data_IF_403232783791
#
_entry.id   IF_403232783791
#
_cell.length_a   1.000
_cell.length_b   1.000
_cell.length_c   1.000
_cell.angle_alpha   90.00
_cell.angle_beta   90.00
_cell.angle_gamma   90.00
#
_symmetry.space_group_name_H-M   'P 1'
#
loop_
_entity.id
_entity.type
_entity.pdbx_description
1 polymer ?
#
# COMPACT_ATOMS: atom_id res chain seq x y z
N UNK A 1 -16.07 32.93 -84.35
CA UNK A 1 -15.57 32.38 -83.68
C UNK A 1 -16.15 32.33 -81.91
N UNK A 2 -17.04 31.56 -81.76
CA UNK A 2 -17.59 31.83 -80.06
C UNK A 2 -16.97 30.17 -79.83
N UNK A 3 -15.84 31.22 -78.72
CA UNK A 3 -15.54 29.82 -77.56
C UNK A 3 -16.48 29.41 -76.43
N UNK A 4 -16.87 28.34 -76.18
CA UNK A 4 -18.01 27.57 -75.62
C UNK A 4 -17.19 27.19 -74.33
N UNK A 5 -17.32 27.98 -72.60
CA UNK A 5 -16.44 27.54 -71.49
C UNK A 5 -16.88 26.91 -71.18
N UNK A 6 -16.62 25.32 -71.13
CA UNK A 6 -17.37 24.54 -69.76
C UNK A 6 -16.91 24.57 -68.42
N UNK A 7 -17.90 25.12 -67.60
CA UNK A 7 -17.90 24.81 -66.26
C UNK A 7 -17.91 22.91 -65.90
N UNK A 8 -17.04 22.96 -65.22
CA UNK A 8 -17.35 21.60 -64.26
C UNK A 8 -17.43 21.68 -63.14
N UNK A 9 -18.83 21.37 -62.45
CA UNK A 9 -19.12 21.31 -61.56
C UNK A 9 -18.12 20.32 -60.51
N UNK A 10 -17.51 20.11 -59.76
CA UNK A 10 -16.90 19.30 -58.67
C UNK A 10 -17.85 19.01 -57.84
N UNK A 11 -18.40 17.93 -57.73
CA UNK A 11 -19.49 17.73 -55.88
C UNK A 11 -18.39 17.11 -55.28
N UNK A 12 -18.10 18.43 -54.08
CA UNK A 12 -17.21 17.80 -52.93
C UNK A 12 -18.35 16.94 -52.13
N UNK A 13 -17.88 14.98 -52.03
CA UNK A 13 -18.73 14.65 -50.87
C UNK A 13 -17.89 14.62 -49.68
N UNK A 14 -18.31 15.28 -48.73
CA UNK A 14 -17.96 15.74 -47.26
C UNK A 14 -18.47 14.00 -46.71
N UNK A 15 -17.14 13.45 -46.50
CA UNK A 15 -17.40 12.22 -45.35
C UNK A 15 -16.81 12.68 -44.05
N UNK A 16 -18.26 12.63 -43.04
CA UNK A 16 -18.34 13.19 -41.91
C UNK A 16 -17.50 11.82 -41.26
N UNK A 17 -17.15 12.45 -40.55
CA UNK A 17 -15.49 11.48 -39.77
C UNK A 17 -16.54 10.48 -38.79
N UNK A 18 -16.66 9.51 -39.22
CA UNK A 18 -17.31 8.45 -37.93
C UNK A 18 -16.72 8.71 -36.84
N UNK A 19 -17.64 9.04 -35.49
CA UNK A 19 -17.00 8.85 -34.13
C UNK A 19 -17.40 7.66 -34.09
N UNK A 20 -15.67 7.20 -33.98
CA UNK A 20 -15.54 5.80 -33.25
C UNK A 20 -16.61 5.96 -32.16
N UNK A 21 -17.67 5.65 -31.58
CA UNK A 21 -18.33 5.20 -30.28
C UNK A 21 -17.20 4.34 -29.49
N UNK A 22 -16.99 4.72 -29.14
CA UNK A 22 -15.70 4.10 -27.62
C UNK A 22 -16.67 3.03 -27.11
N UNK A 23 -16.50 1.90 -27.32
CA UNK A 23 -17.20 0.93 -26.20
C UNK A 23 -17.49 1.25 -24.89
N UNK A 24 -18.87 1.28 -24.11
CA UNK A 24 -19.00 1.12 -22.63
C UNK A 24 -17.78 0.53 -22.55
N UNK A 25 -17.09 0.89 -21.02
CA UNK A 25 -16.13 -0.14 -20.44
C UNK A 25 -16.73 -0.94 -19.53
N UNK A 26 -18.15 -1.31 -19.05
CA UNK A 26 -18.65 -1.93 -18.72
C UNK A 26 -20.24 -2.31 -19.19
N UNK A 27 -20.64 -3.52 -19.07
CA UNK A 27 -21.97 -4.18 -19.91
C UNK A 27 -22.85 -3.09 -18.99
N UNK A 28 -24.17 -3.03 -19.58
CA UNK A 28 -25.22 -2.21 -18.99
C UNK A 28 -25.67 -2.58 -17.83
N UNK A 29 -25.77 -3.97 -17.43
CA UNK A 29 -25.75 -4.63 -16.07
C UNK A 29 -25.00 -4.49 -15.06
N UNK A 30 -23.53 -4.66 -15.87
CA UNK A 30 -22.39 -4.05 -14.47
C UNK A 30 -22.67 -2.94 -14.31
N UNK A 31 -22.70 -1.91 -14.90
CA UNK A 31 -22.88 -0.38 -14.76
C UNK A 31 -24.27 -0.27 -14.11
N UNK A 32 -25.13 -0.65 -14.03
CA UNK A 32 -26.13 -0.61 -13.11
C UNK A 32 -25.88 -1.20 -11.89
N UNK A 33 -25.25 -1.94 -11.97
CA UNK A 33 -24.84 -2.34 -10.36
C UNK A 33 -23.84 -1.85 -9.86
N UNK A 34 -23.04 -1.10 -10.82
CA UNK A 34 -21.85 -0.11 -9.59
C UNK A 34 -22.84 1.06 -9.35
N UNK A 35 -23.79 1.99 -9.98
CA UNK A 35 -24.07 2.77 -10.22
C UNK A 35 -25.18 2.09 -8.52
N UNK A 36 -26.11 1.52 -8.40
CA UNK A 36 -26.57 0.90 -7.15
C UNK A 36 -25.94 0.77 -5.89
N UNK A 37 -24.62 0.42 -5.79
CA UNK A 37 -24.11 -0.05 -4.87
C UNK A 37 -22.99 1.04 -4.58
N UNK A 38 -22.95 2.09 -5.03
CA UNK A 38 -22.42 3.75 -4.62
C UNK A 38 -22.58 4.34 -3.41
N UNK A 39 -24.18 4.30 -3.55
CA UNK A 39 -24.68 4.84 -1.85
C UNK A 39 -24.06 4.05 -0.92
N UNK A 40 -23.85 2.80 -0.77
CA UNK A 40 -24.00 1.30 0.48
C UNK A 40 -22.48 2.05 0.68
N UNK A 41 -21.88 1.80 -0.68
CA UNK A 41 -20.00 1.80 -0.15
C UNK A 41 -19.57 3.02 0.29
N UNK A 42 -20.33 3.87 -0.21
CA UNK A 42 -20.40 5.04 1.10
C UNK A 42 -20.84 5.31 2.40
N UNK A 43 -21.69 4.59 2.38
CA UNK A 43 -22.27 4.45 4.05
C UNK A 43 -21.28 3.34 4.92
N UNK A 44 -20.59 2.02 4.33
CA UNK A 44 -19.54 1.24 5.12
C UNK A 44 -18.58 2.14 5.60
N UNK A 45 -17.73 2.99 4.19
CA UNK A 45 -16.99 3.85 4.22
C UNK A 45 -16.79 4.24 5.74
N UNK A 46 -18.32 5.36 5.82
CA UNK A 46 -18.41 6.12 7.41
C UNK A 46 -18.37 5.52 7.84
N UNK A 47 -19.09 4.19 8.06
CA UNK A 47 -19.57 3.27 8.89
C UNK A 47 -18.25 3.11 10.30
N UNK A 48 -16.50 2.40 8.69
CA UNK A 48 -15.79 2.13 9.53
C UNK A 48 -15.19 2.86 10.05
N UNK A 49 -15.11 4.18 9.46
CA UNK A 49 -14.47 5.47 9.90
C UNK A 49 -14.68 6.25 11.32
N UNK A 50 -16.48 5.43 11.67
CA UNK A 50 -16.99 6.40 12.60
C UNK A 50 -16.30 5.19 13.92
N UNK A 51 -15.80 3.68 13.97
CA UNK A 51 -15.57 2.79 14.23
C UNK A 51 -14.71 1.68 13.82
N UNK A 52 -13.37 2.81 14.33
CA UNK A 52 -11.74 2.47 13.41
C UNK A 52 -11.14 1.45 14.56
N UNK A 53 -11.04 0.32 14.34
CA UNK A 53 -10.03 -0.77 15.30
C UNK A 53 -8.69 -1.06 14.92
N UNK A 54 -8.09 -1.02 15.64
CA UNK A 54 -6.19 -1.25 15.35
C UNK A 54 -5.80 -2.80 14.81
N UNK A 55 -4.78 -2.75 14.58
CA UNK A 55 -4.26 -3.63 14.25
C UNK A 55 -4.44 -5.17 15.28
N UNK A 56 -4.89 -6.20 14.45
CA UNK A 56 -5.39 -7.59 15.26
C UNK A 56 -6.87 -7.22 16.18
N UNK A 57 -6.94 -6.02 16.23
CA UNK A 57 -8.48 -6.23 17.21
C UNK A 57 -9.86 -5.69 15.79
N UNK A 58 -9.63 -5.76 14.63
CA UNK A 58 -10.88 -5.71 13.74
C UNK A 58 -11.83 -6.44 14.14
N UNK A 59 -12.36 -6.95 15.21
CA UNK A 59 -12.99 -7.76 15.32
C UNK A 59 -14.52 -7.26 15.00
N UNK A 60 -15.01 -6.02 14.99
CA UNK A 60 -16.39 -5.29 14.33
C UNK A 60 -16.30 -5.42 12.85
N UNK A 61 -15.27 -4.69 11.98
CA UNK A 61 -14.95 -4.71 10.94
C UNK A 61 -15.44 -6.36 10.18
N UNK A 62 -14.25 -7.26 10.77
CA UNK A 62 -14.77 -8.51 10.11
C UNK A 62 -16.10 -9.15 10.55
N UNK A 63 -16.47 -8.66 11.46
CA UNK A 63 -18.29 -9.14 11.78
C UNK A 63 -18.99 -9.13 10.46
N UNK A 64 -18.87 -7.45 10.35
CA UNK A 64 -19.51 -6.67 9.02
C UNK A 64 -19.14 -6.91 7.75
N UNK A 65 -17.82 -7.41 7.30
CA UNK A 65 -17.57 -7.90 6.26
C UNK A 65 -17.55 -9.31 5.95
N UNK A 66 -17.76 -10.05 6.97
CA UNK A 66 -18.24 -11.48 6.64
C UNK A 66 -19.81 -11.94 6.73
N UNK A 67 -20.55 -10.87 7.49
CA UNK A 67 -21.92 -10.42 7.36
C UNK A 67 -22.40 -10.35 5.58
N UNK A 68 -21.23 -9.54 5.24
CA UNK A 68 -21.82 -9.23 4.11
C UNK A 68 -21.74 -9.79 2.83
N UNK A 69 -20.33 -10.70 3.00
CA UNK A 69 -20.22 -11.69 1.81
C UNK A 69 -21.51 -13.04 1.87
N UNK A 70 -21.77 -13.34 3.16
CA UNK A 70 -22.74 -14.49 3.59
C UNK A 70 -23.80 -14.17 3.12
N UNK A 71 -24.12 -12.53 3.25
CA UNK A 71 -25.42 -12.11 2.19
C UNK A 71 -25.18 -12.03 0.84
N UNK A 72 -24.08 -12.03 -0.23
CA UNK A 72 -24.02 -12.35 -1.45
C UNK A 72 -23.93 -13.96 -1.53
N UNK A 73 -24.26 -15.13 -1.00
CA UNK A 73 -24.28 -16.59 -0.99
C UNK A 73 -22.77 -16.77 -1.02
N UNK A 74 -21.48 -16.00 -1.00
CA UNK A 74 -20.29 -16.08 -1.12
C UNK A 74 -19.53 -17.61 -0.09
N UNK A 75 -18.61 -18.36 -0.43
CA UNK A 75 -17.89 -19.08 0.94
C UNK A 75 -16.73 -18.43 1.67
N UNK A 76 -17.13 -18.56 2.72
CA UNK A 76 -16.18 -17.21 3.88
C UNK A 76 -16.06 -17.49 4.77
N UNK A 77 -14.18 -17.59 5.07
CA UNK A 77 -13.91 -18.16 6.14
C UNK A 77 -13.41 -16.78 6.97
N UNK A 78 -13.56 -17.20 8.26
CA UNK A 78 -13.47 -15.84 9.03
C UNK A 78 -12.28 -16.19 9.70
N UNK A 79 -11.28 -15.69 10.97
CA UNK A 79 -10.11 -15.69 11.72
C UNK A 79 -9.10 -15.83 11.03
N UNK A 80 -8.79 -15.48 9.87
CA UNK A 80 -7.84 -15.94 9.05
C UNK A 80 -6.95 -14.90 9.83
N UNK A 81 -5.38 -15.63 10.52
CA UNK A 81 -4.75 -14.00 10.66
C UNK A 81 -5.70 -13.13 11.85
N UNK A 82 -6.61 -14.02 12.60
CA UNK A 82 -7.04 -13.57 13.92
C UNK A 82 -8.18 -13.06 13.24
N UNK A 83 -8.36 -11.58 13.06
CA UNK A 83 -9.53 -11.01 12.47
C UNK A 83 -9.99 -11.04 10.94
N UNK A 84 -9.39 -11.41 9.93
CA UNK A 84 -8.85 -11.48 8.62
C UNK A 84 -10.47 -12.55 8.05
N UNK A 85 -10.60 -11.95 6.88
CA UNK A 85 -11.84 -13.01 6.34
C UNK A 85 -11.47 -13.13 4.74
N UNK A 86 -12.03 -14.21 4.65
CA UNK A 86 -11.58 -14.37 3.19
C UNK A 86 -12.83 -15.29 2.34
N UNK A 87 -13.20 -14.45 1.23
CA UNK A 87 -15.08 -14.94 0.55
C UNK A 87 -14.29 -15.47 -1.02
N UNK A 88 -15.20 -16.43 -1.13
CA UNK A 88 -14.68 -16.73 -2.19
C UNK A 88 -16.08 -17.19 -3.67
N UNK A 89 -15.91 -16.34 -4.40
CA UNK A 89 -17.10 -16.18 -5.05
C UNK A 89 -16.47 -17.14 -6.70
N UNK A 90 -17.22 -17.97 -6.73
CA UNK A 90 -17.28 -18.93 -7.88
C UNK A 90 -17.97 -18.23 -8.67
N UNK A 91 -17.29 -18.39 -10.22
CA UNK A 91 -18.53 -18.23 -11.31
C UNK A 91 -19.19 -19.10 -11.82
N UNK A 92 -20.10 -19.03 -12.90
CA UNK A 92 -20.48 -20.11 -13.55
C UNK A 92 -20.04 -20.60 -14.14
N UNK A 93 -18.92 -20.30 -14.97
CA UNK A 93 -18.03 -21.05 -15.88
C UNK A 93 -16.84 -21.18 -15.79
N UNK A 94 -16.28 -22.39 -16.14
CA UNK A 94 -14.66 -22.66 -15.35
C UNK A 94 -14.01 -21.32 -15.78
N UNK A 95 -12.45 -21.36 -15.81
CA UNK A 95 -12.27 -20.29 -15.72
C UNK A 95 -10.97 -20.05 -14.61
N UNK A 96 -9.58 -18.73 -14.51
CA UNK A 96 -8.78 -18.63 -14.18
C UNK A 96 -9.51 -18.41 -12.15
N UNK A 97 -8.24 -18.24 -11.65
CA UNK A 97 -8.50 -17.79 -10.02
C UNK A 97 -7.66 -16.42 -9.82
N UNK A 98 -8.28 -15.64 -9.25
CA UNK A 98 -7.62 -14.29 -9.03
C UNK A 98 -8.00 -13.99 -7.57
N UNK A 99 -7.03 -13.41 -6.86
CA UNK A 99 -8.03 -12.60 -5.65
C UNK A 99 -7.37 -11.21 -5.53
N UNK A 100 -8.70 -10.63 -4.87
CA UNK A 100 -8.34 -9.10 -4.67
C UNK A 100 -8.15 -9.16 -3.11
N UNK A 101 -7.35 -7.95 -2.90
CA UNK A 101 -7.24 -7.43 -1.29
C UNK A 101 -7.33 -6.06 -1.07
N UNK A 102 -8.23 -6.43 0.45
CA UNK A 102 -7.93 -4.75 1.22
C UNK A 102 -7.43 -5.08 2.37
N UNK A 103 -6.51 -4.05 3.32
CA UNK A 103 -6.49 -3.74 4.44
C UNK A 103 -7.85 -3.68 5.08
N UNK A 104 -7.69 -3.88 6.42
CA UNK A 104 -8.79 -3.11 7.52
C UNK A 104 -8.16 -2.43 8.64
N UNK A 105 -7.39 -2.51 9.45
CA UNK A 105 -7.03 -1.94 10.33
C UNK A 105 -6.65 -0.22 10.22
N UNK A 106 -6.74 0.15 11.36
CA UNK A 106 -6.54 1.26 11.92
C UNK A 106 -5.24 2.21 12.50
N UNK A 107 -4.88 3.48 12.35
CA UNK A 107 -3.65 3.99 13.16
C UNK A 107 -4.18 4.05 14.52
N UNK A 108 -3.10 4.49 15.54
CA UNK A 108 -2.83 4.70 16.88
C UNK A 108 -2.87 6.16 16.53
N UNK A 109 -3.95 7.38 16.10
CA UNK A 109 -4.14 8.69 15.60
C UNK A 109 -5.16 9.11 16.37
N UNK A 110 -5.22 10.17 16.97
CA UNK A 110 -6.02 11.12 17.33
C UNK A 110 -6.74 11.72 16.14
N UNK A 111 -7.58 11.73 15.50
CA UNK A 111 -8.55 11.94 14.55
C UNK A 111 -8.40 14.14 15.02
N UNK A 112 -8.35 14.87 13.94
CA UNK A 112 -8.24 16.11 13.97
C UNK A 112 -9.57 16.58 12.68
N UNK A 113 -10.65 17.75 12.61
CA UNK A 113 -10.96 17.87 12.00
C UNK A 113 -12.83 17.75 12.35
N UNK A 114 -13.60 18.02 11.25
CA UNK A 114 -15.15 18.43 11.71
C UNK A 114 -16.02 17.45 10.95
N UNK A 115 -15.94 16.26 10.66
CA UNK A 115 -16.62 14.91 9.57
C UNK A 115 -17.53 14.71 10.62
N UNK A 116 -18.60 14.73 10.13
CA UNK A 116 -19.87 14.30 10.70
C UNK A 116 -19.74 12.99 10.93
N UNK A 117 -18.68 11.93 10.80
CA UNK A 117 -18.62 10.64 11.02
C UNK A 117 -16.86 10.63 11.73
N UNK A 118 -16.68 11.59 11.86
CA UNK A 118 -15.20 11.23 12.67
C UNK A 118 -15.07 10.06 13.46
N UNK A 119 -14.24 9.82 13.55
CA UNK A 119 -13.74 8.92 14.47
C UNK A 119 -13.24 9.44 16.51
N UNK A 120 -14.16 8.77 17.39
CA UNK A 120 -14.15 9.37 18.80
C UNK A 120 -13.52 8.08 19.50
N UNK A 121 -13.17 6.78 18.78
CA UNK A 121 -12.62 5.59 19.46
C UNK A 121 -11.44 5.73 20.34
N UNK A 122 -11.08 5.10 21.41
CA UNK A 122 -9.62 5.19 22.19
C UNK A 122 -9.61 3.78 22.14
N UNK A 123 -8.04 3.73 22.08
CA UNK A 123 -7.47 2.07 22.58
C UNK A 123 -6.21 2.63 23.13
N UNK A 124 -5.69 1.35 23.45
CA UNK A 124 -4.12 1.40 23.99
C UNK A 124 -3.16 1.16 23.10
N UNK A 125 -1.92 1.39 23.16
CA UNK A 125 -1.30 1.06 22.15
C UNK A 125 0.44 1.54 22.58
N UNK A 126 0.83 0.35 22.71
CA UNK A 126 2.02 0.10 23.57
C UNK A 126 2.00 1.06 25.54
N UNK A 127 0.74 0.35 25.76
CA UNK A 127 0.95 1.15 26.95
C UNK A 127 -0.24 2.12 27.39
N UNK A 128 -0.11 2.97 26.27
CA UNK A 128 -0.49 4.50 26.06
C UNK A 128 -1.92 5.09 25.88
N UNK A 129 -2.78 5.67 26.52
CA UNK A 129 -3.97 5.82 25.96
C UNK A 129 -3.44 6.81 24.57
N UNK A 130 -4.55 6.56 23.47
CA UNK A 130 -4.29 6.75 22.30
C UNK A 130 -5.76 7.33 21.55
N UNK A 131 -5.89 7.86 20.65
CA UNK A 131 -6.94 7.96 19.49
C UNK A 131 -6.48 7.07 18.09
N UNK A 132 -7.61 6.19 17.86
CA UNK A 132 -7.82 5.65 16.63
C UNK A 132 -8.53 6.32 15.52
N UNK A 133 -7.90 6.21 13.96
CA UNK A 133 -8.34 6.73 12.94
C UNK A 133 -8.06 5.98 12.04
N UNK A 134 -8.61 5.84 10.96
CA UNK A 134 -8.30 5.11 9.58
C UNK A 134 -7.57 6.25 8.86
N UNK A 135 -6.12 6.55 9.39
CA UNK A 135 -5.61 7.70 8.97
C UNK A 135 -4.64 7.22 7.26
N UNK A 136 -5.21 5.94 7.32
CA UNK A 136 -4.36 5.60 5.88
C UNK A 136 -5.45 5.34 4.95
N UNK A 137 -6.51 5.12 5.11
CA UNK A 137 -7.88 5.08 3.40
C UNK A 137 -8.26 3.28 4.16
N UNK A 138 -7.72 2.39 4.89
CA UNK A 138 -8.00 1.07 5.16
C UNK A 138 -9.90 1.28 4.88
N UNK A 139 -10.69 1.77 5.52
CA UNK A 139 -12.03 1.79 5.45
C UNK A 139 -12.78 2.16 4.21
N UNK A 140 -11.90 2.93 3.39
CA UNK A 140 -12.31 2.80 2.13
C UNK A 140 -11.84 1.65 1.26
N UNK A 141 -10.77 1.18 1.33
CA UNK A 141 -10.32 0.20 0.71
C UNK A 141 -11.53 -1.19 0.98
N UNK A 142 -11.41 -1.37 2.28
CA UNK A 142 -12.92 -2.02 2.73
C UNK A 142 -14.01 -2.10 1.98
N UNK A 143 -14.37 -1.22 2.19
CA UNK A 143 -16.04 -0.71 1.26
C UNK A 143 -15.44 -0.77 0.30
N UNK A 144 -14.54 -0.13 -0.83
CA UNK A 144 -14.54 -0.58 -2.01
C UNK A 144 -14.59 -2.00 -2.41
N UNK A 145 -13.80 -2.93 -1.83
CA UNK A 145 -13.48 -4.40 -2.21
C UNK A 145 -15.10 -5.18 -1.52
N UNK A 146 -15.80 -4.82 -0.76
CA UNK A 146 -17.06 -5.07 -0.37
C UNK A 146 -17.94 -4.94 -1.37
N UNK A 147 -17.49 -3.69 -2.39
CA UNK A 147 -19.03 -2.98 -3.22
C UNK A 147 -18.42 -3.97 -4.67
N UNK A 148 -17.20 -4.64 -4.73
CA UNK A 148 -16.77 -5.35 -5.74
C UNK A 148 -17.18 -6.49 -5.40
N UNK A 149 -17.51 -7.04 -4.54
CA UNK A 149 -18.06 -8.11 -4.02
C UNK A 149 -19.41 -8.58 -4.62
N UNK A 150 -19.73 -7.18 -4.30
CA UNK A 150 -21.34 -7.39 -4.69
C UNK A 150 -21.58 -7.14 -6.20
N UNK A 151 -20.98 -6.15 -7.12
CA UNK A 151 -21.29 -6.36 -8.09
C UNK A 151 -20.90 -7.72 -9.32
N UNK A 152 -19.68 -8.25 -8.68
CA UNK A 152 -19.16 -9.39 -9.24
C UNK A 152 -20.34 -10.37 -8.93
N UNK A 153 -20.69 -10.40 -7.49
CA UNK A 153 -22.21 -11.54 -7.14
C UNK A 153 -22.51 -11.79 -7.60
N UNK A 154 -23.74 -10.59 -8.32
CA UNK A 154 -24.70 -9.99 -9.67
C UNK A 154 -24.28 -10.37 -10.92
N UNK A 155 -23.28 -11.04 -11.15
CA UNK A 155 -22.57 -10.94 -12.62
C UNK A 155 -22.07 -12.45 -12.43
N UNK A 156 -22.51 -13.55 -11.51
CA UNK A 156 -21.97 -14.57 -11.24
C UNK A 156 -21.85 -15.37 -12.28
N UNK A 157 -22.97 -15.58 -12.67
CA UNK A 157 -23.56 -16.45 -14.05
C UNK A 157 -22.33 -16.27 -15.05
N UNK A 158 -22.25 -15.00 -15.22
CA UNK A 158 -21.49 -14.33 -16.47
C UNK A 158 -19.91 -14.61 -16.01
N UNK A 159 -19.42 -14.69 -14.95
CA UNK A 159 -18.09 -15.07 -14.86
C UNK A 159 -17.23 -16.19 -14.90
N UNK A 160 -16.27 -16.64 -15.63
CA UNK A 160 -15.76 -17.40 -16.06
C UNK A 160 -14.21 -17.56 -15.11
N UNK A 161 -14.57 -18.41 -13.83
CA UNK A 161 -13.40 -18.67 -12.75
C UNK A 161 -13.97 -18.31 -11.50
N UNK A 162 -13.06 -18.20 -10.64
CA UNK A 162 -13.73 -17.88 -9.25
C UNK A 162 -12.57 -16.30 -9.11
N UNK A 163 -13.15 -15.38 -8.29
CA UNK A 163 -12.43 -14.51 -7.30
C UNK A 163 -12.33 -14.68 -5.86
N UNK A 164 -11.44 -14.69 -5.34
CA UNK A 164 -11.07 -14.77 -3.72
C UNK A 164 -10.78 -13.29 -2.79
N UNK A 165 -12.33 -12.81 -2.09
CA UNK A 165 -11.73 -11.57 -1.50
C UNK A 165 -11.24 -11.83 -0.32
N UNK A 166 -9.83 -11.36 -0.08
CA UNK A 166 -8.72 -10.98 1.51
C UNK A 166 -8.94 -9.66 1.97
N UNK A 167 -9.96 -9.99 2.86
CA UNK A 167 -10.22 -8.62 3.92
C UNK A 167 -8.79 -8.92 5.48
N UNK A 168 -7.28 -8.22 4.96
CA UNK A 168 -6.54 -8.89 5.67
C UNK A 168 -6.54 -8.01 7.03
N UNK A 169 -5.99 -8.38 8.03
CA UNK A 169 -6.02 -7.34 9.00
C UNK A 169 -4.25 -7.25 9.27
N UNK A 170 -4.16 -5.80 10.30
CA UNK A 170 -2.75 -5.62 10.68
C UNK A 170 -2.07 -5.33 9.72
N UNK A 171 -2.31 -4.36 8.75
CA UNK A 171 -0.96 -4.12 7.45
C UNK A 171 -0.25 -3.07 8.50
N UNK A 172 -0.22 -2.24 9.13
CA UNK A 172 0.59 -1.24 9.95
C UNK A 172 1.06 -1.91 11.00
N UNK A 173 0.93 -2.97 10.97
CA UNK A 173 2.22 -3.94 11.88
C UNK A 173 1.64 -4.40 13.18
N UNK A 174 2.39 -5.52 13.26
CA UNK A 174 2.04 -6.47 14.18
C UNK A 174 2.31 -6.13 15.77
N UNK A 175 1.67 -6.42 16.89
CA UNK A 175 1.95 -6.17 17.98
C UNK A 175 4.10 -7.09 18.27
N UNK A 176 4.68 -6.06 19.37
CA UNK A 176 5.78 -6.71 19.00
C UNK A 176 6.20 -8.33 19.33
N UNK A 177 7.01 -8.89 18.39
CA UNK A 177 7.38 -10.09 18.29
C UNK A 177 5.62 -11.21 17.26
N UNK A 178 5.10 -10.54 16.65
CA UNK A 178 3.79 -10.86 15.94
C UNK A 178 4.56 -11.02 14.70
N UNK A 179 3.95 -11.22 13.56
CA UNK A 179 3.98 -11.24 12.26
C UNK A 179 2.95 -10.19 11.80
N UNK A 180 3.23 -9.26 10.65
CA UNK A 180 2.44 -8.70 10.02
C UNK A 180 1.14 -9.74 9.26
N UNK A 181 -0.10 -8.64 9.30
CA UNK A 181 -1.14 -9.62 8.14
C UNK A 181 -0.88 -10.54 7.33
N UNK A 182 -0.68 -10.02 6.46
CA UNK A 182 -0.18 -10.38 4.77
C UNK A 182 0.98 -12.09 5.14
N UNK A 183 1.66 -11.48 6.01
CA UNK A 183 2.75 -13.00 6.62
C UNK A 183 1.96 -13.85 7.14
N UNK A 184 0.88 -13.62 8.04
CA UNK A 184 0.32 -14.32 8.89
C UNK A 184 -0.86 -15.34 8.16
N UNK A 185 -1.48 -14.44 7.18
CA UNK A 185 -2.76 -15.10 6.31
C UNK A 185 -1.86 -15.91 5.58
N UNK A 186 -0.86 -15.56 5.22
CA UNK A 186 0.29 -17.01 3.80
C UNK A 186 0.48 -18.20 4.88
N UNK A 187 0.54 -18.25 6.52
CA UNK A 187 1.44 -19.20 7.03
C UNK A 187 -0.05 -19.61 7.28
N UNK A 188 -1.28 -19.25 7.58
CA UNK A 188 -2.15 -19.56 7.79
C UNK A 188 -2.89 -20.60 6.27
N UNK A 189 -2.48 -20.33 5.51
CA UNK A 189 -3.19 -20.43 4.03
C UNK A 189 -4.27 -20.24 3.66
N UNK A 190 -4.03 -18.82 3.49
CA UNK A 190 -5.14 -17.66 2.82
C UNK A 190 -5.92 -18.21 1.83
N UNK A 191 -5.16 -18.65 1.31
CA UNK A 191 -6.24 -19.03 -0.45
C UNK A 191 -6.82 -21.15 -0.47
N UNK A 192 -6.35 -20.90 1.00
CA UNK A 192 -6.74 -22.82 0.92
C UNK A 192 -6.41 -24.10 0.06
N UNK A 193 -7.29 -24.66 -0.89
CA UNK A 193 -6.91 -25.23 -1.81
C UNK A 193 -7.15 -24.73 -3.53
N UNK A 194 -7.08 -23.16 -3.60
CA UNK A 194 -7.25 -22.51 -4.42
C UNK A 194 -5.77 -21.81 -4.80
N UNK A 195 -5.17 -21.88 -6.24
CA UNK A 195 -4.39 -21.59 -6.28
C UNK A 195 -4.43 -20.35 -7.37
N UNK A 196 -4.45 -19.14 -6.95
CA UNK A 196 -4.80 -17.71 -7.99
C UNK A 196 -3.44 -17.40 -8.76
N UNK A 197 -3.99 -16.97 -9.74
CA UNK A 197 -2.80 -16.60 -11.00
C UNK A 197 -1.91 -15.24 -11.57
N UNK A 198 -3.28 -14.92 -10.34
CA UNK A 198 -2.88 -13.25 -9.62
C UNK A 198 -3.52 -12.83 -8.48
N UNK A 199 -2.64 -12.03 -7.86
CA UNK A 199 -3.45 -10.86 -6.78
C UNK A 199 -3.20 -9.67 -7.08
N UNK A 200 -4.34 -9.01 -6.59
CA UNK A 200 -4.52 -7.35 -6.87
C UNK A 200 -4.86 -6.63 -5.70
N UNK A 201 -4.10 -5.56 -4.85
CA UNK A 201 -4.43 -4.25 -4.24
C UNK A 201 -4.38 -2.79 -4.40
N UNK A 202 -4.85 -2.54 -3.73
CA UNK A 202 -4.91 -0.95 -4.21
C UNK A 202 -4.84 0.08 -2.97
N UNK A 203 -4.32 1.05 -2.96
CA UNK A 203 -4.32 1.86 -1.70
C UNK A 203 -4.37 3.80 -2.30
N UNK A 204 -5.49 4.57 -0.96
CA UNK A 204 -5.39 5.52 -0.98
C UNK A 204 -4.23 6.41 -0.82
N UNK A 205 -4.13 7.16 -1.90
CA UNK A 205 -2.81 7.77 -1.65
C UNK A 205 -3.36 9.54 -1.94
N UNK A 206 -2.75 10.63 -1.39
CA UNK A 206 -2.88 11.98 -1.72
C UNK A 206 -2.69 12.35 -3.44
N UNK A 207 -3.65 12.23 -4.13
CA UNK A 207 -3.37 12.31 -5.58
C UNK A 207 -4.88 13.11 -5.89
N UNK A 208 -4.78 13.74 -6.79
CA UNK A 208 -5.76 13.87 -7.44
C UNK A 208 -6.75 12.59 -7.54
N UNK A 209 -8.13 12.95 -7.29
CA UNK A 209 -9.47 12.09 -7.12
C UNK A 209 -10.04 12.37 -8.76
N UNK A 210 -10.21 10.77 -9.03
CA UNK A 210 -10.37 10.26 -10.48
C UNK A 210 -9.21 9.90 -10.97
N UNK A 211 -7.91 9.73 -10.27
CA UNK A 211 -7.69 9.44 -11.19
C UNK A 211 -6.63 8.16 -10.27
N UNK A 212 -5.83 6.72 -11.22
CA UNK A 212 -5.09 5.54 -10.86
C UNK A 212 -3.75 5.77 -11.24
N UNK A 213 -2.54 5.76 -9.97
CA UNK A 213 -1.34 6.05 -11.01
C UNK A 213 -0.63 4.47 -10.73
N UNK A 214 -0.12 3.84 -11.76
CA UNK A 214 -0.06 2.68 -11.90
C UNK A 214 1.53 2.22 -12.57
N UNK A 215 2.51 1.88 -11.02
CA UNK A 215 3.92 1.81 -11.03
C UNK A 215 4.16 0.30 -11.36
N UNK A 216 4.87 0.18 -13.12
CA UNK A 216 6.09 -0.97 -13.25
C UNK A 216 6.87 -1.01 -12.67
N UNK A 217 7.39 -2.42 -11.96
CA UNK A 217 8.37 -2.46 -11.32
C UNK A 217 8.67 -2.45 -9.56
N UNK A 218 9.66 -1.95 -9.44
CA UNK A 218 9.53 -1.10 -7.50
C UNK A 218 8.68 -0.01 -7.78
N UNK A 219 7.25 -0.31 -6.74
CA UNK A 219 6.42 0.49 -6.39
C UNK A 219 6.37 1.39 -5.31
N UNK A 220 6.77 0.40 -3.73
CA UNK A 220 7.05 0.76 -2.37
C UNK A 220 8.45 0.29 -2.28
N UNK A 221 9.11 0.90 -1.15
CA UNK A 221 9.90 0.43 -0.35
C UNK A 221 9.67 -0.89 0.37
N UNK A 222 10.90 -1.60 0.86
CA UNK A 222 11.05 -2.70 1.76
C UNK A 222 11.23 -1.46 3.16
N UNK A 223 11.02 -2.22 3.95
CA UNK A 223 11.22 -1.17 5.10
C UNK A 223 12.09 -2.21 6.23
N UNK A 224 13.17 -2.00 6.93
CA UNK A 224 14.05 -2.47 7.85
C UNK A 224 14.37 -1.51 9.46
N UNK A 225 14.03 -2.14 10.28
CA UNK A 225 14.85 -1.81 11.56
C UNK A 225 16.52 -1.80 12.06
N UNK A 226 17.13 -1.58 12.04
CA UNK A 226 18.25 -1.20 12.65
C UNK A 226 17.93 -1.02 14.05
N UNK A 227 19.12 -1.62 14.97
CA UNK A 227 19.79 -1.66 16.04
C UNK A 227 21.01 -1.41 16.36
N UNK A 228 21.57 -0.65 17.08
CA UNK A 228 23.23 -0.41 17.21
C UNK A 228 23.56 -0.24 18.27
N UNK A 229 24.45 -0.72 18.71
CA UNK A 229 24.76 -1.06 20.49
C UNK A 229 26.18 -0.16 20.58
N UNK A 230 26.78 0.69 20.51
CA UNK A 230 27.98 0.96 20.61
C UNK A 230 28.38 1.17 22.56
N UNK A 231 29.85 0.28 22.32
CA UNK A 231 30.34 0.23 23.60
C UNK A 231 31.62 0.61 23.81
N UNK A 232 31.98 1.41 24.71
CA UNK A 232 33.07 2.11 25.21
C UNK A 232 33.59 1.58 26.31
N UNK A 233 34.30 2.79 27.38
CA UNK A 233 34.82 2.32 28.61
C UNK A 233 34.50 3.80 29.22
N UNK A 234 33.28 3.59 30.65
CA UNK A 234 32.83 4.42 31.44
C UNK A 234 34.52 5.27 32.32
N UNK A 235 34.15 6.74 32.04
CA UNK A 235 35.41 7.28 32.72
C UNK A 235 34.59 8.51 33.43
N UNK A 236 35.66 9.24 34.14
CA UNK A 236 34.71 11.13 34.03
C UNK A 236 34.73 11.96 32.85
N UNK A 237 33.80 12.47 32.98
CA UNK A 237 34.12 13.72 31.53
C UNK A 237 34.95 14.64 31.77
N UNK A 238 35.55 15.09 32.71
CA UNK A 238 37.06 15.62 32.38
C UNK A 238 38.61 14.93 32.37
N UNK A 239 37.93 13.20 32.00
CA UNK A 239 39.20 12.84 31.60
C UNK A 239 39.09 11.56 30.75
N UNK A 240 39.09 12.22 29.34
CA UNK A 240 38.63 11.26 28.63
C UNK A 240 39.59 10.63 27.84
N UNK A 241 40.59 10.79 27.97
CA UNK A 241 41.45 9.63 27.96
C UNK A 241 41.97 8.58 28.33
N UNK A 242 41.03 8.52 29.85
CA UNK A 242 41.52 7.49 30.83
C UNK A 242 40.03 6.40 30.45
N UNK A 243 39.11 6.67 29.49
CA UNK A 243 38.11 5.53 28.90
C UNK A 243 38.31 5.66 27.31
N UNK A 244 36.99 5.30 26.87
CA UNK A 244 36.50 6.04 25.74
C UNK A 244 35.61 5.74 25.44
N UNK A 245 34.97 6.55 24.90
CA UNK A 245 33.65 7.52 24.79
C UNK A 245 32.42 7.34 23.78
N UNK A 246 31.83 6.24 23.82
CA UNK A 246 30.76 5.84 22.89
C UNK A 246 29.70 6.73 22.40
N UNK A 247 29.42 7.91 23.19
CA UNK A 247 29.19 9.02 22.38
C UNK A 247 29.20 10.18 21.03
N UNK A 248 30.82 10.07 21.35
CA UNK A 248 31.93 10.84 20.42
C UNK A 248 31.65 9.48 18.81
N UNK A 249 31.90 8.28 19.27
CA UNK A 249 31.80 7.63 18.14
C UNK A 249 30.59 7.06 17.62
N UNK A 250 29.31 7.04 18.43
CA UNK A 250 27.84 7.13 17.79
C UNK A 250 27.53 8.30 16.92
N UNK A 251 28.06 9.75 17.01
CA UNK A 251 28.09 10.67 16.42
C UNK A 251 28.67 10.42 15.15
N UNK A 252 30.15 10.09 15.10
CA UNK A 252 30.40 9.88 14.21
C UNK A 252 29.67 8.32 13.24
N UNK A 253 29.45 7.65 13.49
CA UNK A 253 28.90 6.84 13.39
C UNK A 253 27.69 6.93 12.18
N UNK A 254 26.55 7.57 13.61
CA UNK A 254 25.56 8.77 12.37
C UNK A 254 25.73 9.04 11.18
N UNK A 255 27.31 10.36 11.00
CA UNK A 255 27.08 10.78 9.78
C UNK A 255 27.83 10.06 9.39
N UNK A 256 28.97 9.09 9.42
CA UNK A 256 29.38 7.86 7.97
C UNK A 256 28.27 6.91 8.04
N UNK A 257 27.52 6.73 8.42
CA UNK A 257 25.96 6.07 7.39
C UNK A 257 25.65 6.77 6.40
N UNK A 258 25.61 8.04 6.87
CA UNK A 258 25.36 8.85 5.96
C UNK A 258 25.63 9.03 4.08
N UNK A 259 27.00 8.12 4.49
CA UNK A 259 27.87 7.83 3.42
C UNK A 259 27.47 6.91 2.32
N UNK A 260 26.69 5.90 3.43
CA UNK A 260 26.01 4.28 2.65
C UNK A 260 25.24 5.03 1.38
N UNK A 261 24.17 5.92 1.49
CA UNK A 261 22.98 6.04 0.73
C UNK A 261 23.76 7.06 -0.25
N UNK A 262 24.91 8.03 -0.03
CA UNK A 262 25.30 9.37 -1.31
C UNK A 262 26.38 8.66 -1.87
N UNK A 263 27.20 7.84 -1.54
CA UNK A 263 28.68 7.24 -1.66
C UNK A 263 28.65 5.99 -2.33
N UNK A 264 27.98 5.31 -1.17
CA UNK A 264 28.01 3.29 -1.71
C UNK A 264 27.28 2.72 -2.08
N UNK A 265 26.22 3.67 -2.46
CA UNK A 265 24.77 2.78 -3.19
C UNK A 265 24.52 3.48 -4.48
N UNK A 266 23.93 3.25 -5.49
CA UNK A 266 23.69 3.85 -6.48
C UNK A 266 22.15 4.64 -6.23
N UNK A 267 22.09 6.03 -6.21
CA UNK A 267 21.44 6.70 -5.67
C UNK A 267 20.58 6.94 -6.64
N UNK A 268 20.48 6.27 -8.15
CA UNK A 268 19.39 6.76 -9.17
C UNK A 268 18.83 5.13 -9.33
N UNK A 269 19.11 4.07 -9.39
CA UNK A 269 18.97 3.01 -9.61
C UNK A 269 18.39 2.08 -8.71
N UNK A 270 19.07 2.59 -7.67
CA UNK A 270 18.90 1.26 -6.35
C UNK A 270 18.89 2.60 -5.49
N UNK A 271 18.04 3.39 -5.16
CA UNK A 271 18.01 4.35 -4.31
C UNK A 271 17.51 4.04 -2.65
N UNK A 272 18.27 4.20 -1.83
CA UNK A 272 18.27 3.87 -0.33
C UNK A 272 18.29 4.64 0.63
N UNK A 273 17.73 4.99 1.99
CA UNK A 273 17.27 5.88 2.99
C UNK A 273 17.90 5.14 4.14
N UNK A 274 19.01 5.61 4.97
CA UNK A 274 19.03 4.71 6.10
C UNK A 274 18.99 6.14 7.31
N UNK A 275 18.19 6.12 8.25
CA UNK A 275 17.83 7.13 9.29
C UNK A 275 17.83 6.00 10.61
N UNK A 276 19.03 7.69 11.74
CA UNK A 276 18.63 7.12 12.95
C UNK A 276 17.67 7.73 13.85
N UNK A 277 16.52 7.34 14.17
CA UNK A 277 15.86 7.92 15.02
C UNK A 277 15.74 8.37 16.31
N UNK A 278 16.76 7.41 16.93
CA UNK A 278 17.07 7.33 18.22
C UNK A 278 17.93 6.89 18.70
N UNK A 279 18.35 7.41 19.85
CA UNK A 279 19.79 7.78 20.69
C UNK A 279 19.51 7.62 21.43
N UNK A 280 20.21 6.67 22.74
CA UNK A 280 20.22 6.55 23.89
C UNK A 280 21.22 6.32 24.73
N UNK A 281 21.95 7.06 25.36
CA UNK A 281 23.27 6.85 26.39
C UNK A 281 23.48 7.99 27.75
N UNK A 282 24.06 7.60 28.25
CA UNK A 282 24.99 8.72 29.99
C UNK A 282 23.66 8.72 30.56
N UNK A 283 23.31 8.71 32.01
CA UNK A 283 22.87 9.24 33.20
C UNK A 283 23.21 10.65 33.83
N UNK A 284 24.31 10.96 33.16
CA UNK A 284 25.15 12.55 33.90
C UNK A 284 25.68 12.89 33.16
N UNK A 285 25.58 14.23 33.03
CA UNK A 285 26.08 15.54 31.71
C UNK A 285 27.98 15.45 32.23
N UNK A 286 28.73 14.62 33.59
CA UNK A 286 29.79 14.63 33.79
C UNK A 286 30.47 13.60 33.84
N UNK A 287 29.76 12.34 32.92
CA UNK A 287 30.49 11.06 32.92
C UNK A 287 29.93 10.44 31.38
N UNK A 288 31.11 9.95 31.10
CA UNK A 288 31.02 9.08 30.06
C UNK A 288 30.69 7.77 30.20
N UNK A 289 29.25 7.58 29.32
CA UNK A 289 28.85 6.27 29.24
C UNK A 289 29.89 5.25 29.29
N UNK A 290 29.30 3.40 29.60
CA UNK A 290 29.55 2.33 29.37
C UNK A 290 29.11 2.48 28.06
N UNK A 291 27.86 3.07 27.38
CA UNK A 291 27.06 1.98 25.97
C UNK A 291 26.77 3.03 25.53
N UNK A 292 26.31 3.55 24.28
CA UNK A 292 24.76 4.22 23.96
C UNK A 292 24.33 3.05 22.75
N UNK A 293 22.75 3.35 22.91
CA UNK A 293 21.98 2.52 22.08
C UNK A 293 21.56 3.40 20.89
N UNK A 294 21.33 2.73 19.45
CA UNK A 294 20.54 3.84 19.14
C UNK A 294 19.89 2.58 17.58
N UNK A 295 18.63 3.81 17.33
CA UNK A 295 17.68 2.77 16.59
C UNK A 295 17.38 3.69 15.27
N UNK A 296 17.08 2.81 14.40
CA UNK A 296 16.58 3.33 13.15
C UNK A 296 15.63 2.68 12.01
N UNK A 297 15.88 3.17 11.30
CA UNK A 297 14.85 2.68 9.39
C UNK A 297 15.87 2.55 8.49
N UNK A 298 15.98 1.23 7.70
CA UNK A 298 16.73 1.42 6.33
C UNK A 298 14.99 1.54 5.14
N UNK A 299 15.39 2.02 4.31
CA UNK A 299 14.44 1.88 3.36
C UNK A 299 15.38 1.76 1.98
N UNK A 300 14.57 0.51 0.92
CA UNK A 300 15.27 -0.17 -0.15
C UNK A 300 13.93 0.17 -1.54
N UNK A 301 14.28 -0.17 -2.49
CA UNK A 301 13.35 0.03 -3.86
C UNK A 301 13.57 -1.47 -4.63
N UNK A 302 15.00 -2.05 -4.47
CA UNK A 302 15.92 -2.79 -5.17
C UNK A 302 15.58 -4.17 -4.06
N UNK A 303 14.98 -5.25 -4.04
CA UNK A 303 15.50 -6.28 -3.51
C UNK A 303 16.46 -6.76 -3.94
N UNK A 304 17.69 -6.77 -4.61
CA UNK A 304 18.64 -7.26 -5.46
C UNK A 304 19.62 -6.88 -4.55
N UNK A 305 19.37 -5.85 -3.79
CA UNK A 305 20.96 -4.85 -3.28
C UNK A 305 20.57 -4.93 -1.87
N UNK A 306 19.52 -5.56 -1.26
CA UNK A 306 19.78 -5.36 0.19
C UNK A 306 21.04 -6.04 1.11
N UNK A 307 21.27 -7.19 0.70
CA UNK A 307 22.23 -7.97 1.03
C UNK A 307 23.71 -7.09 1.05
N UNK A 308 23.75 -6.41 -0.20
CA UNK A 308 24.85 -5.63 -0.37
C UNK A 308 24.61 -4.22 0.74
N UNK A 309 23.59 -3.60 0.77
CA UNK A 309 23.20 -2.55 1.75
C UNK A 309 23.36 -2.91 3.08
N UNK A 310 23.17 -4.48 3.95
CA UNK A 310 23.52 -4.69 4.73
C UNK A 310 25.26 -4.90 5.37
N UNK A 311 25.44 -5.44 3.96
CA UNK A 311 27.24 -5.36 4.26
C UNK A 311 27.89 -3.88 4.52
N UNK A 312 27.13 -3.35 4.13
CA UNK A 312 27.66 -1.40 3.96
C UNK A 312 27.79 -0.87 5.40
N UNK A 313 26.43 -1.68 5.64
CA UNK A 313 25.94 -0.27 6.58
C UNK A 313 26.77 -1.46 8.07
N UNK A 314 26.43 -2.18 8.17
CA UNK A 314 27.33 -3.07 9.41
C UNK A 314 28.90 -2.95 9.35
N UNK A 315 29.93 -2.55 7.97
CA UNK A 315 30.89 -2.61 7.90
C UNK A 315 31.71 -0.85 8.46
N UNK A 316 30.79 -0.08 8.06
CA UNK A 316 30.39 0.92 7.87
C UNK A 316 30.50 1.76 9.64
N UNK A 317 29.53 0.92 10.26
CA UNK A 317 29.26 0.90 11.90
C UNK A 317 30.59 0.71 12.75
N UNK A 318 30.92 -0.74 12.32
CA UNK A 318 32.12 -1.50 12.95
C UNK A 318 33.28 -0.43 12.77
N UNK A 319 33.79 -0.66 11.39
CA UNK A 319 35.06 0.54 11.13
C UNK A 319 35.07 1.41 11.71
N UNK A 320 33.71 2.49 11.78
CA UNK A 320 34.30 3.85 12.54
C UNK A 320 34.13 3.56 13.85
N UNK A 321 33.53 2.92 14.77
CA UNK A 321 33.76 2.72 16.63
C UNK A 321 34.82 2.24 16.24
N UNK A 322 35.77 0.84 15.40
CA UNK A 322 36.95 0.65 15.99
C UNK A 322 37.81 2.10 15.90
N UNK A 323 37.89 3.11 14.95
CA UNK A 323 38.49 3.98 14.52
C UNK A 323 38.45 4.60 15.81
N UNK A 324 37.74 4.89 16.63
CA UNK A 324 37.37 5.54 18.15
C UNK A 324 38.27 4.92 19.10
N UNK A 325 38.59 3.34 18.87
CA UNK A 325 38.85 2.34 20.10
C UNK A 325 37.76 1.81 20.70
N UNK A 326 36.53 2.21 20.24
CA UNK A 326 35.17 1.92 20.23
C UNK A 326 34.79 0.45 19.71
N UNK A 327 33.75 -0.30 20.58
CA UNK A 327 33.30 -1.69 19.71
C UNK A 327 31.56 -1.59 19.21
N UNK A 328 31.06 -1.84 17.99
CA UNK A 328 29.33 -1.95 17.69
C UNK A 328 29.04 -3.10 17.27
N UNK A 329 28.14 -3.26 17.61
CA UNK A 329 26.92 -4.34 17.50
C UNK A 329 25.96 -3.93 16.39
N UNK A 330 25.52 -4.83 15.43
CA UNK A 330 24.63 -4.08 14.66
C UNK A 330 23.16 -5.09 14.52
N UNK A 331 22.10 -5.09 14.62
CA UNK A 331 21.39 -5.80 14.41
C UNK A 331 20.43 -4.91 13.32
N UNK A 332 19.72 -5.97 12.38
CA UNK A 332 19.08 -5.56 11.25
C UNK A 332 17.88 -6.34 10.91
N UNK A 333 16.38 -6.00 11.25
CA UNK A 333 15.19 -6.88 11.15
C UNK A 333 14.77 -6.37 10.10
N UNK A 334 14.07 -6.96 9.45
CA UNK A 334 13.26 -7.32 8.66
C UNK A 334 11.83 -6.90 8.84
N UNK A 335 11.05 -5.89 8.58
CA UNK A 335 9.56 -5.17 8.63
C UNK A 335 8.66 -5.66 7.53
N UNK A 336 9.18 -5.08 6.39
CA UNK A 336 8.58 -5.39 5.18
C UNK A 336 9.72 -5.68 3.91
N UNK A 337 9.27 -6.07 2.94
CA UNK A 337 10.17 -6.65 1.87
C UNK A 337 9.41 -5.21 0.47
N UNK A 338 9.99 -4.77 -0.34
CA UNK A 338 10.03 -3.82 -1.63
C UNK A 338 8.18 -4.25 -1.92
N UNK A 339 7.21 -3.98 -1.78
CA UNK A 339 6.53 -3.94 -3.36
C UNK A 339 6.60 -3.76 -4.84
N UNK A 340 6.80 -5.06 -5.27
CA UNK A 340 7.35 -4.80 -7.13
C UNK A 340 6.15 -5.61 -8.16
N UNK A 341 5.94 -4.61 -8.60
CA UNK A 341 4.73 -5.04 -9.70
C UNK A 341 5.37 -5.42 -10.94
N UNK A 342 5.05 -7.34 -11.05
CA UNK A 342 5.99 -7.71 -12.74
C UNK A 342 5.55 -6.32 -13.73
N UNK A 343 6.64 -6.39 -14.51
CA UNK A 343 6.03 -5.72 -15.69
C UNK A 343 5.08 -5.45 -16.88
N UNK A 344 4.87 -7.17 -16.82
CA UNK A 344 4.06 -7.93 -17.82
C UNK A 344 2.53 -7.71 -17.49
N UNK A 345 2.84 -8.63 -15.89
CA UNK A 345 0.75 -8.19 -15.37
C UNK A 345 0.66 -6.75 -15.67
N UNK A 346 1.35 -6.14 -14.76
CA UNK A 346 1.23 -4.49 -14.84
C UNK A 346 0.75 -3.90 -16.14
N UNK A 347 1.50 -4.03 -17.30
CA UNK A 347 1.08 -3.36 -18.69
C UNK A 347 -0.09 -4.58 -18.94
N UNK A 348 -0.58 -5.69 -18.46
CA UNK A 348 -2.31 -6.02 -18.98
C UNK A 348 -3.09 -5.26 -17.67
N UNK A 349 -2.85 -4.93 -16.63
CA UNK A 349 -3.37 -4.31 -15.51
C UNK A 349 -4.11 -2.79 -16.11
N UNK A 350 -2.64 -2.55 -16.48
CA UNK A 350 -3.22 -0.47 -16.98
C UNK A 350 -3.94 -1.19 -18.18
N UNK A 351 -3.62 -1.35 -18.94
CA UNK A 351 -4.44 -1.41 -20.26
C UNK A 351 -6.36 -1.85 -20.02
N UNK A 352 -6.43 -2.86 -18.97
CA UNK A 352 -7.53 -3.07 -18.79
C UNK A 352 -8.24 -1.74 -17.67
N UNK A 353 -7.54 -1.01 -17.01
CA UNK A 353 -7.72 0.17 -16.41
C UNK A 353 -8.18 1.42 -16.67
N UNK A 354 -7.39 1.28 -18.04
CA UNK A 354 -7.37 2.52 -18.93
C UNK A 354 -8.90 2.15 -19.74
N UNK A 355 -9.04 1.04 -20.25
CA UNK A 355 -10.24 1.19 -21.14
C UNK A 355 -11.53 1.57 -19.66
N UNK A 356 -11.50 1.14 -18.68
CA UNK A 356 -12.65 1.65 -18.10
C UNK A 356 -12.46 2.92 -17.45
N UNK A 357 -11.88 3.66 -17.35
CA UNK A 357 -11.73 4.87 -16.80
C UNK A 357 -11.54 5.71 -17.79
N UNK A 358 -10.39 5.40 -18.76
CA UNK A 358 -10.10 6.78 -19.69
C UNK A 358 -8.52 6.57 -19.93
N UNK A 359 -7.79 6.87 -20.50
CA UNK A 359 -6.32 7.15 -20.64
C UNK A 359 -5.68 8.00 -19.55
N UNK A 360 -6.77 9.52 -19.97
CA UNK A 360 -5.68 10.81 -18.90
C UNK A 360 -6.11 10.36 -17.37
N UNK A 361 -7.13 9.44 -16.92
CA UNK A 361 -6.95 9.31 -15.76
C UNK A 361 -6.09 7.94 -14.86
N UNK A 362 -5.49 7.57 -16.08
CA UNK A 362 -4.48 6.20 -15.74
C UNK A 362 -2.69 7.10 -15.97
N UNK A 363 -2.17 7.35 -14.45
CA UNK A 363 -0.67 7.87 -14.20
C UNK A 363 -0.24 6.93 -14.22
N UNK A 364 1.64 7.02 -14.94
CA UNK A 364 2.38 6.62 -14.09
C UNK A 364 3.00 7.45 -13.13
N UNK A 365 3.89 7.11 -12.51
CA UNK A 365 4.07 7.33 -11.25
C UNK A 365 5.87 7.31 -10.76
N UNK A 366 6.58 7.77 -9.72
CA UNK A 366 7.44 7.16 -9.54
C UNK A 366 7.68 6.51 -7.94
N UNK A 367 8.08 5.60 -7.81
CA UNK A 367 8.50 5.00 -6.60
C UNK A 367 8.34 5.62 -5.30
N UNK A 368 7.86 5.31 -4.32
CA UNK A 368 7.47 5.83 -3.16
C UNK A 368 8.46 4.91 -1.94
N UNK A 369 8.81 5.84 -0.76
CA UNK A 369 9.42 4.88 0.29
C UNK A 369 8.97 4.08 1.19
N UNK A 370 7.89 5.10 1.97
CA UNK A 370 6.90 4.26 2.52
C UNK A 370 6.43 2.70 2.18
N UNK A 371 6.30 1.69 3.34
CA UNK A 371 6.45 0.28 2.74
C UNK A 371 4.88 0.05 2.78
N UNK A 372 4.67 -1.78 2.35
CA UNK A 372 3.41 -2.24 2.57
C UNK A 372 3.64 -3.71 2.40
N UNK A 373 2.61 -4.25 3.29
CA UNK A 373 3.20 -5.53 3.10
C UNK A 373 2.05 -6.79 2.58
N UNK A 374 2.03 -6.25 1.65
CA UNK A 374 1.20 -6.81 0.36
C UNK A 374 2.40 -7.17 -0.86
N UNK A 375 3.46 -7.00 -0.26
CA UNK A 375 4.74 -7.52 -1.28
C UNK A 375 4.57 -9.19 -0.78
N UNK A 376 4.74 -9.20 0.97
CA UNK A 376 4.36 -10.50 0.78
C UNK A 376 3.45 -11.75 0.14
N UNK A 377 2.44 -11.20 -0.40
CA UNK A 377 1.26 -11.83 -1.52
C UNK A 377 1.88 -12.16 -2.68
N UNK A 378 3.11 -10.71 -3.09
CA UNK A 378 3.20 -11.06 -4.29
C UNK A 378 4.68 -12.02 -4.33
N UNK A 379 5.21 -12.58 -3.19
CA UNK A 379 5.96 -13.55 -3.15
C UNK A 379 5.43 -14.96 -3.41
N UNK A 380 4.46 -14.92 -3.47
CA UNK A 380 3.03 -16.58 -2.97
C UNK A 380 2.72 -16.17 -4.44
N UNK A 381 2.32 -15.14 -5.29
CA UNK A 381 1.35 -15.00 -6.36
C UNK A 381 1.44 -13.90 -7.10
N UNK A 382 1.78 -13.55 -8.02
CA UNK A 382 2.16 -12.47 -8.91
C UNK A 382 0.83 -11.61 -8.71
N UNK A 383 1.42 -10.22 -8.42
CA UNK A 383 0.44 -9.17 -7.45
C UNK A 383 1.00 -7.90 -8.15
N UNK A 384 -0.34 -7.06 -8.28
CA UNK A 384 -0.09 -5.96 -9.00
C UNK A 384 -0.78 -4.84 -7.96
N UNK A 385 -0.30 -3.95 -7.52
CA UNK A 385 -0.55 -2.96 -6.59
C UNK A 385 -0.51 -1.64 -7.03
N UNK A 386 -1.49 -0.77 -6.69
CA UNK A 386 -1.70 0.72 -7.50
C UNK A 386 -2.58 1.74 -6.59
N UNK A 387 -1.92 2.62 -6.71
CA UNK A 387 -2.61 3.96 -6.11
C UNK A 387 -3.94 4.62 -7.07
N UNK A 388 -5.14 5.39 -5.86
CA UNK A 388 -5.83 5.93 -6.49
C UNK A 388 -5.89 7.19 -5.66
N UNK A 389 -5.89 8.35 -6.25
CA UNK A 389 -6.12 9.91 -5.72
C UNK A 389 -7.27 10.03 -5.61
N UNK A 390 -7.06 10.28 -4.01
CA UNK A 390 -8.26 10.95 -3.13
C UNK A 390 -8.09 12.21 -2.35
N UNK A 391 -7.39 13.01 -3.00
CA UNK A 391 -7.56 14.57 -2.48
C UNK A 391 -8.76 15.45 -3.87
N UNK A 392 -9.03 16.34 -2.75
CA UNK A 392 -10.67 16.63 -3.79
C UNK A 392 -9.90 17.94 -5.16
N UNK A 393 -10.63 17.69 -5.69
CA UNK A 393 -10.07 18.60 -6.80
C UNK A 393 -9.57 20.19 -6.42
N UNK A 394 -8.59 20.40 -7.22
CA UNK A 394 -8.06 21.52 -7.00
C UNK A 394 -6.65 21.48 -5.86
N UNK A 395 -6.77 20.44 -5.19
CA UNK A 395 -5.87 20.33 -3.75
C UNK A 395 -4.65 19.16 -4.19
N UNK A 396 -3.66 20.11 -4.32
CA UNK A 396 -2.21 18.84 -4.61
C UNK A 396 -1.48 18.73 -3.71
N UNK A 397 -0.72 17.21 -3.72
CA UNK A 397 -0.17 16.56 -3.29
C UNK A 397 0.71 17.34 -2.21
N UNK A 398 1.05 18.47 -2.49
CA UNK A 398 2.32 19.09 -0.86
C UNK A 398 0.70 19.60 0.13
N UNK A 399 -0.05 20.09 -0.51
CA UNK A 399 -1.17 20.81 0.26
C UNK A 399 -2.17 19.95 0.92
N UNK A 400 -2.17 18.85 0.59
CA UNK A 400 -3.02 17.95 1.14
C UNK A 400 -2.47 17.00 2.62
N UNK A 401 -3.26 16.81 3.59
CA UNK A 401 -2.72 16.07 4.58
C UNK A 401 -2.14 14.48 4.11
N UNK A 402 -1.02 13.73 4.25
CA UNK A 402 -0.09 12.97 3.74
C UNK A 402 -0.82 11.61 4.61
N UNK A 403 -0.85 10.42 4.26
CA UNK A 403 -1.16 9.55 5.01
C UNK A 403 -1.09 9.92 6.31
N UNK A 404 -1.24 9.08 7.38
CA UNK A 404 -0.85 8.98 8.82
C UNK A 404 -1.27 10.10 9.55
N UNK A 405 -1.77 11.51 9.03
CA UNK A 405 -1.86 12.38 9.59
C UNK A 405 -2.91 12.62 10.05
N UNK A 406 -3.23 13.18 10.90
CA UNK A 406 -4.37 13.47 12.24
C UNK A 406 -5.41 13.53 11.26
N UNK A 407 -5.22 14.67 10.23
CA UNK A 407 -6.21 15.17 9.32
C UNK A 407 -6.19 14.68 7.80
N UNK A 408 -5.84 13.72 7.66
CA UNK A 408 -6.07 12.60 6.42
C UNK A 408 -7.63 12.64 5.78
N UNK A 409 -7.46 12.65 4.63
CA UNK A 409 -8.86 12.89 4.51
C UNK A 409 -8.99 12.16 3.00
N UNK A 410 -10.36 11.49 2.88
CA UNK A 410 -10.24 11.02 1.40
C UNK A 410 -11.71 11.77 0.75
N UNK A 411 -11.72 11.89 -0.50
CA UNK A 411 -12.25 12.54 -1.09
C UNK A 411 -13.77 11.60 -2.06
N UNK A 412 -14.67 11.47 -1.22
CA UNK A 412 -15.76 10.38 -1.48
C UNK A 412 -16.09 9.47 -2.87
N UNK A 413 -16.20 10.74 -4.08
CA UNK A 413 -16.05 10.59 -4.97
C UNK A 413 -15.31 9.33 -5.79
N UNK A 414 -14.02 9.66 -5.14
CA UNK A 414 -12.42 9.11 -5.37
C UNK A 414 -13.11 7.02 -5.38
N UNK A 415 -13.71 6.94 -4.46
CA UNK A 415 -14.08 5.45 -4.70
C UNK A 415 -14.51 5.31 -5.45
N UNK A 416 -15.34 5.34 -6.51
CA UNK A 416 -16.37 4.98 -7.36
C UNK A 416 -14.95 4.75 -8.27
N UNK A 417 -13.70 5.24 -8.71
CA UNK A 417 -12.74 5.65 -9.27
C UNK A 417 -11.95 4.17 -9.06
N UNK A 418 -11.67 3.87 -7.44
CA UNK A 418 -11.35 2.64 -7.28
C UNK A 418 -12.03 1.34 -7.22
N UNK A 419 -13.54 1.47 -7.15
CA UNK A 419 -14.23 0.32 -7.52
C UNK A 419 -14.17 -0.12 -9.17
N UNK A 420 -14.11 1.06 -10.00
CA UNK A 420 -14.22 0.94 -11.17
C UNK A 420 -12.87 -0.02 -11.88
N UNK A 421 -11.71 0.90 -11.02
CA UNK A 421 -10.26 -0.09 -11.14
C UNK A 421 -10.31 -1.74 -10.58
N UNK A 422 -10.85 -1.98 -9.65
CA UNK A 422 -10.85 -3.32 -9.17
C UNK A 422 -11.84 -4.27 -10.27
N UNK A 423 -12.49 -3.55 -10.36
CA UNK A 423 -13.79 -3.98 -11.07
C UNK A 423 -13.37 -4.60 -12.73
N UNK A 424 -12.71 -3.57 -13.25
CA UNK A 424 -11.65 -3.76 -14.77
C UNK A 424 -10.57 -4.94 -14.37
N UNK A 425 -9.58 -4.60 -13.78
CA UNK A 425 -8.84 -5.83 -13.88
C UNK A 425 -9.39 -7.42 -12.89
N UNK A 426 -10.45 -7.23 -12.65
CA UNK A 426 -11.18 -8.52 -12.24
C UNK A 426 -11.81 -8.77 -13.70
N UNK A 427 -12.08 -8.18 -13.87
CA UNK A 427 -13.59 -8.85 -15.47
C UNK A 427 -12.53 -8.66 -16.34
N UNK A 428 -11.04 -8.06 -16.96
CA UNK A 428 -10.19 -8.76 -17.67
C UNK A 428 -9.78 -9.98 -17.24
N UNK A 429 -9.85 -10.73 -16.09
CA UNK A 429 -9.41 -11.67 -15.75
C UNK A 429 -10.70 -13.30 -16.27
N UNK A 430 -11.38 -12.55 -15.67
CA UNK A 430 -12.95 -13.46 -15.02
C UNK A 430 -14.16 -13.32 -16.02
N UNK A 431 -13.93 -11.55 -16.60
CA UNK A 431 -15.40 -11.60 -17.33
C UNK A 431 -15.02 -12.74 -18.58
N UNK A 432 -16.46 -13.29 -18.48
CA UNK A 432 -16.60 -14.14 -19.73
C UNK A 432 -16.82 -13.23 -21.26
N UNK A 433 -16.38 -13.72 -22.28
CA UNK A 433 -16.21 -12.88 -23.33
C UNK A 433 -16.97 -11.98 -23.37
N UNK A 434 -16.53 -10.78 -23.40
CA UNK A 434 -17.10 -9.16 -23.87
C UNK A 434 -16.11 -9.22 -25.31
N UNK A 435 -16.36 -9.89 -26.17
CA UNK A 435 -15.91 -9.30 -27.54
C UNK A 435 -16.57 -8.49 -28.27
#
# INVERSE_FOLDING_TARGET
MKIVAKLLVAAALLVAPASAQTAAPFSASVESSIQSVLPRMIAWRRDFHEHPELSYEEVRTSRVVAQHLRSLRLEVRTGVAQTGVVGVLRGGRPGPVIALRADMDALPVTEEGDLPFRSRARGRYNGQDVGIMHACGHDTHVAVLMAAATVLASQRHNLAGTVIFVFQPSEEGAPPGGLGGARRMLAENVFGDLHPEAIYGLHAWPQTSGTVTMISGPMMAGSDRIDITVTGSQTHGAQPHAGIDPIVASAQIINALQTVPSRQMDAVGSPVIVTIGMVQGGVRYNIIPQTVQMQGTIRYLNPDTRERLYERIRRTVTETAAATGATAEVTITENAIPTVNPPALMARTRAAVARALGEDHVNSGLPVMPAEDFAYFQQAVPGVFFFYGVNPPGVTQAEAAPNHNPRFFVHEPAMETALRAMLAVTLDRVGGEQR
#
